data_IF_421705788935
#
_entry.id   IF_421705788935
#
_cell.length_a   1.000
_cell.length_b   1.000
_cell.length_c   1.000
_cell.angle_alpha   90.00
_cell.angle_beta   90.00
_cell.angle_gamma   90.00
#
_symmetry.space_group_name_H-M   'P 1'
#
loop_
_entity.id
_entity.type
_entity.pdbx_description
1 polymer ?
#
# COMPACT_ATOMS: atom_id res chain seq x y z
N UNK A 1 17.25 -7.00 -12.63
CA UNK A 1 18.27 -6.22 -12.26
C UNK A 1 18.00 -4.52 -13.37
N UNK A 2 17.64 -4.81 -14.61
CA UNK A 2 17.90 -3.31 -15.38
C UNK A 2 16.45 -2.18 -15.01
N UNK A 3 15.76 -3.21 -14.62
CA UNK A 3 14.45 -2.28 -14.11
C UNK A 3 14.43 -1.02 -13.29
N UNK A 4 15.59 -1.58 -12.42
CA UNK A 4 15.52 -0.61 -10.76
C UNK A 4 16.21 1.16 -10.76
N UNK A 5 17.01 0.91 -12.08
CA UNK A 5 18.07 2.32 -11.79
C UNK A 5 17.46 3.20 -12.29
N UNK A 6 16.24 3.26 -13.28
CA UNK A 6 15.45 4.32 -13.57
C UNK A 6 14.35 5.10 -12.09
N UNK A 7 14.12 4.27 -11.37
CA UNK A 7 13.78 4.80 -9.80
C UNK A 7 14.19 5.43 -9.02
N UNK A 8 15.50 4.93 -8.81
CA UNK A 8 16.61 5.68 -7.82
C UNK A 8 17.50 6.95 -8.65
N UNK A 9 17.33 7.22 -9.92
CA UNK A 9 17.46 8.53 -10.77
C UNK A 9 16.24 9.15 -10.07
N UNK A 10 15.66 9.04 -10.73
CA UNK A 10 14.18 10.07 -10.50
C UNK A 10 14.26 10.13 -9.29
N UNK A 11 14.26 9.65 -7.98
CA UNK A 11 14.46 9.90 -6.31
C UNK A 11 14.99 11.06 -6.60
N UNK A 12 16.65 10.86 -6.91
CA UNK A 12 17.83 12.03 -6.66
C UNK A 12 17.00 13.00 -7.92
N UNK A 13 16.28 13.36 -8.55
CA UNK A 13 16.32 14.56 -9.37
C UNK A 13 14.79 15.08 -8.82
N UNK A 14 13.97 14.40 -8.63
CA UNK A 14 12.72 14.93 -8.28
C UNK A 14 12.12 14.67 -6.89
N UNK A 15 12.76 14.32 -5.91
CA UNK A 15 12.51 14.45 -4.71
C UNK A 15 11.06 13.61 -4.56
N UNK A 16 10.98 12.72 -5.33
CA UNK A 16 8.88 12.06 -5.14
C UNK A 16 9.53 11.17 -4.54
N UNK A 17 8.74 10.65 -3.39
CA UNK A 17 8.77 9.75 -2.33
C UNK A 17 8.46 8.84 -3.16
N UNK A 18 8.95 7.19 -2.99
CA UNK A 18 9.10 6.09 -3.64
C UNK A 18 8.53 4.93 -2.80
N UNK A 19 7.09 4.91 -2.99
CA UNK A 19 6.58 3.29 -2.38
C UNK A 19 6.75 2.30 -3.03
N UNK A 20 7.18 1.25 -2.17
CA UNK A 20 7.41 0.11 -2.66
C UNK A 20 7.13 -1.20 -2.22
N UNK A 21 6.66 -2.11 -2.84
CA UNK A 21 6.20 -3.60 -2.40
C UNK A 21 8.05 -4.28 -2.53
N UNK A 22 8.25 -4.37 -1.31
CA UNK A 22 9.72 -5.52 -1.18
C UNK A 22 9.02 -7.32 -0.68
N UNK A 23 9.66 -8.04 -1.86
CA UNK A 23 9.77 -9.76 -1.32
C UNK A 23 11.07 -9.69 -1.47
N UNK A 24 11.72 -11.05 -0.88
CA UNK A 24 12.74 -11.77 -0.45
C UNK A 24 14.03 -11.75 -1.42
N UNK A 25 13.73 -11.54 -2.71
CA UNK A 25 14.54 -10.84 -3.97
C UNK A 25 14.86 -9.76 -3.82
N UNK A 26 13.95 -8.51 -3.05
CA UNK A 26 14.11 -7.17 -4.03
C UNK A 26 14.59 -6.24 -2.56
N UNK A 27 15.88 -5.31 -2.70
CA UNK A 27 16.85 -4.52 -1.46
C UNK A 27 15.82 -3.68 -0.94
N UNK A 28 15.50 -3.19 0.27
CA UNK A 28 14.58 -2.29 -0.06
C UNK A 28 15.24 -1.12 0.63
N UNK A 29 16.33 -0.75 0.53
CA UNK A 29 17.01 0.55 0.68
C UNK A 29 17.00 1.39 -0.77
N UNK A 30 16.08 0.84 -1.05
CA UNK A 30 15.93 1.62 -2.86
C UNK A 30 14.81 2.46 -2.67
N UNK A 31 14.06 2.02 -1.45
CA UNK A 31 12.63 2.86 -1.40
C UNK A 31 12.02 3.41 -0.47
N UNK A 32 11.26 4.89 -0.23
CA UNK A 32 11.60 5.02 1.34
C UNK A 32 10.35 4.88 2.02
N UNK A 33 9.53 4.16 1.21
CA UNK A 33 8.07 3.25 2.16
C UNK A 33 8.02 2.12 1.66
N UNK A 34 9.27 0.96 2.17
CA UNK A 34 8.83 -0.45 1.83
C UNK A 34 8.01 -1.07 2.41
N UNK A 35 6.85 -1.72 1.83
CA UNK A 35 5.60 -2.68 2.45
C UNK A 35 6.06 -4.00 1.93
N UNK A 36 6.60 -4.80 2.84
CA UNK A 36 6.88 -6.34 2.79
C UNK A 36 6.07 -7.26 2.36
N UNK A 37 6.27 -7.72 1.05
CA UNK A 37 4.59 -8.26 0.26
C UNK A 37 5.28 -9.39 -0.57
N UNK A 38 4.33 -10.08 -0.89
CA UNK A 38 4.73 -10.95 -2.28
C UNK A 38 4.35 -10.09 -3.46
N UNK A 39 5.14 -9.72 -4.61
CA UNK A 39 5.36 -9.14 -5.57
C UNK A 39 4.32 -9.80 -6.83
N UNK A 40 4.47 -10.66 -6.74
CA UNK A 40 4.40 -12.03 -7.87
C UNK A 40 3.09 -12.30 -7.69
N UNK A 41 1.92 -12.38 -6.95
CA UNK A 41 1.08 -12.51 -6.00
C UNK A 41 -0.30 -11.51 -7.13
N UNK A 42 -0.87 -11.47 -7.78
CA UNK A 42 -2.09 -10.69 -7.99
C UNK A 42 -3.07 -10.00 -7.02
N UNK A 43 -3.44 -10.90 -6.25
CA UNK A 43 -4.32 -10.98 -4.96
C UNK A 43 -3.75 -10.38 -3.85
N UNK A 44 -2.38 -10.26 -4.11
CA UNK A 44 -1.35 -9.49 -2.64
C UNK A 44 -1.39 -7.68 -2.99
N UNK A 45 -1.27 -7.81 -4.56
CA UNK A 45 -0.99 -6.17 -5.17
C UNK A 45 -2.53 -6.01 -5.49
N UNK A 46 -3.71 -6.28 -5.51
CA UNK A 46 -5.03 -6.21 -5.26
C UNK A 46 -5.45 -5.86 -4.23
N UNK A 47 -4.80 -6.23 -3.09
CA UNK A 47 -5.17 -6.29 -1.90
C UNK A 47 -5.30 -4.43 -1.15
N UNK A 48 -3.29 -4.89 -1.45
CA UNK A 48 -2.64 -3.61 -1.33
C UNK A 48 -3.20 -2.36 -2.00
N UNK A 49 -3.15 -2.37 -3.09
CA UNK A 49 -3.76 -1.09 -3.86
C UNK A 49 -5.66 -0.75 -3.25
N UNK A 50 -6.59 -1.96 -3.32
CA UNK A 50 -7.11 -1.76 -2.39
C UNK A 50 -7.48 -0.71 -1.44
N UNK A 51 -6.61 -1.58 -0.87
CA UNK A 51 -6.88 -0.49 0.86
C UNK A 51 -5.60 0.94 0.87
N UNK A 52 -5.25 1.14 -0.16
CA UNK A 52 -4.33 2.53 -0.39
C UNK A 52 -5.27 3.19 -0.73
N UNK A 53 -6.78 2.81 -2.01
CA UNK A 53 -7.48 3.49 -2.40
C UNK A 53 -8.59 3.77 -1.35
N UNK A 54 -8.91 2.73 -0.95
CA UNK A 54 -10.02 3.10 0.37
C UNK A 54 -9.56 4.24 1.36
N UNK A 55 -8.40 4.39 1.99
CA UNK A 55 -7.62 5.11 2.85
C UNK A 55 -7.70 6.63 2.14
N UNK A 56 -6.82 6.50 0.55
CA UNK A 56 -7.36 7.78 0.23
C UNK A 56 -8.51 8.44 0.34
N UNK A 57 -9.59 7.49 -0.55
CA UNK A 57 -11.25 8.20 -0.32
C UNK A 57 -11.34 8.19 0.37
N UNK A 58 -11.04 7.73 1.79
CA UNK A 58 -11.59 8.23 3.27
C UNK A 58 -10.79 9.54 3.80
N UNK A 59 -9.94 9.67 3.27
CA UNK A 59 -8.81 11.33 3.20
C UNK A 59 -9.70 11.85 3.21
N UNK A 60 -9.83 11.78 1.56
CA UNK A 60 -10.49 12.84 0.73
C UNK A 60 -11.75 13.57 1.04
N UNK A 61 -12.70 12.19 1.41
CA UNK A 61 -14.28 12.78 1.93
C UNK A 61 -14.27 13.31 3.54
N UNK A 62 -13.16 13.22 4.31
CA UNK A 62 -12.90 13.80 5.44
C UNK A 62 -12.75 15.52 5.30
N UNK A 63 -12.37 15.79 4.37
CA UNK A 63 -11.44 17.52 3.95
C UNK A 63 -13.24 18.07 3.59
N UNK A 64 -14.50 16.99 3.65
CA UNK A 64 -15.49 17.88 2.91
C UNK A 64 -16.37 17.97 4.64
N UNK A 65 -16.13 16.51 5.46
CA UNK A 65 -16.90 16.53 6.22
C UNK A 65 -16.52 16.35 7.39
N UNK A 66 -15.88 17.42 8.22
CA UNK A 66 -15.23 17.26 9.46
C UNK A 66 -16.08 17.24 10.36
N UNK A 67 -16.78 15.63 10.05
CA UNK A 67 -17.84 14.79 11.76
C UNK A 67 -17.00 13.40 11.67
N UNK A 68 -16.64 12.66 12.30
CA UNK A 68 -16.86 11.63 13.15
C UNK A 68 -16.79 10.59 12.84
N UNK A 69 -16.00 8.99 13.23
CA UNK A 69 -16.25 8.03 13.49
C UNK A 69 -15.60 6.90 12.30
N UNK A 70 -14.50 6.11 12.83
CA UNK A 70 -14.43 5.30 11.95
C UNK A 70 -14.87 4.06 12.78
N UNK A 71 -16.28 3.02 12.49
CA UNK A 71 -16.12 2.09 13.07
C UNK A 71 -15.28 0.88 12.30
N UNK A 72 -14.32 0.01 12.65
CA UNK A 72 -13.47 -0.90 12.38
C UNK A 72 -14.48 -2.65 12.35
N UNK A 73 -14.83 -3.00 11.03
CA UNK A 73 -15.45 -4.15 10.56
C UNK A 73 -14.56 -5.06 10.56
N UNK A 74 -13.51 -4.75 11.91
CA UNK A 74 -13.44 -6.92 12.17
C UNK A 74 -14.56 -7.40 12.62
N UNK A 75 -15.75 -7.69 11.88
CA UNK A 75 -16.37 -8.58 12.33
C UNK A 75 -16.61 -9.78 11.02
N UNK A 76 -16.79 -10.98 11.46
CA UNK A 76 -17.20 -12.04 10.43
C UNK A 76 -16.93 -12.70 9.23
N UNK A 77 -16.29 -13.62 9.79
CA UNK A 77 -16.03 -15.03 9.15
C UNK A 77 -15.17 -16.27 9.98
N UNK A 78 -15.74 -16.70 10.83
CA UNK A 78 -16.66 -17.81 10.60
C UNK A 78 -17.09 -17.98 12.10
N UNK A 79 -18.34 -17.96 12.26
CA UNK A 79 -19.07 -19.23 13.82
C UNK A 79 -20.17 -19.51 12.95
N UNK A 80 -20.18 -20.84 12.14
CA UNK A 80 -20.59 -21.51 11.98
C UNK A 80 -20.46 -23.02 11.81
N UNK A 81 -21.11 -24.37 12.73
CA UNK A 81 -22.28 -24.15 13.79
C UNK A 81 -22.01 -25.82 14.05
N UNK A 82 -22.02 -26.29 15.18
CA UNK A 82 -22.57 -27.61 16.01
C UNK A 82 -20.71 -28.65 15.43
#
# INVERSE_FOLDING_TARGET
MVKLNRLLYRKLKLEIPIICIVDSNTDPSLCDYPIPANDDSIRTIQLIVNEIVNTIISVSKKDDDKSESVPDKKRRKRRVVK
#
